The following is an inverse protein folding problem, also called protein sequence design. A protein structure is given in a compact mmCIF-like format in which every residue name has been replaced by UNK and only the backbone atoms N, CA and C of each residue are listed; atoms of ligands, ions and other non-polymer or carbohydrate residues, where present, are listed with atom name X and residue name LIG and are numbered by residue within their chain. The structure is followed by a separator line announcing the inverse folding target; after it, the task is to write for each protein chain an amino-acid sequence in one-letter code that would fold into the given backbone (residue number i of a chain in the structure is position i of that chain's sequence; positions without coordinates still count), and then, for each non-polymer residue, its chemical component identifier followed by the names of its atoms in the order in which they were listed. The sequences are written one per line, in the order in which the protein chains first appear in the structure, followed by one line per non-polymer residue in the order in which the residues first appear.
data_IF_211303429252
#
_entry.id   IF_211303429252
#
_cell.length_a   1.000
_cell.length_b   1.000
_cell.length_c   1.000
_cell.angle_alpha   90.00
_cell.angle_beta   90.00
_cell.angle_gamma   90.00
#
_symmetry.space_group_name_H-M   'P 1'
#
loop_
_entity.id
_entity.type
_entity.pdbx_description
1 polymer ?
#
# COMPACT_ATOMS: atom_id res chain seq x y z
N UNK A 1 -3.83 5.23 20.00
CA UNK A 1 -3.21 5.08 21.62
C UNK A 1 -3.83 3.73 22.12
N UNK A 2 -5.12 2.98 21.13
CA UNK A 2 -5.52 1.57 21.71
C UNK A 2 -4.45 0.49 21.13
N UNK A 3 -3.68 0.52 19.98
CA UNK A 3 -2.75 -0.43 19.61
C UNK A 3 -1.31 -0.18 20.45
N UNK A 4 -1.19 0.94 21.01
CA UNK A 4 0.12 1.22 21.40
C UNK A 4 0.17 0.71 23.15
N UNK A 5 -1.43 0.49 23.46
CA UNK A 5 -1.38 -0.27 24.85
C UNK A 5 -1.52 -1.91 25.08
N UNK A 6 -1.77 -1.79 23.42
CA UNK A 6 -1.92 -3.23 23.34
C UNK A 6 -0.28 -4.18 23.38
N UNK A 7 -0.04 -3.08 22.08
CA UNK A 7 1.63 -4.01 22.45
C UNK A 7 2.72 -3.79 23.00
N UNK A 8 2.23 -2.39 24.14
CA UNK A 8 3.28 -2.89 25.31
C UNK A 8 2.81 -3.83 26.37
N UNK A 9 1.50 -4.21 26.30
CA UNK A 9 1.08 -5.88 27.21
C UNK A 9 2.00 -7.13 26.14
N UNK A 10 2.03 -6.88 24.91
CA UNK A 10 2.62 -8.26 24.46
C UNK A 10 4.28 -8.17 24.68
N UNK A 11 4.82 -7.51 25.22
CA UNK A 11 6.73 -7.50 25.57
C UNK A 11 6.90 -8.36 24.53
N UNK A 12 7.15 -7.76 22.60
CA UNK A 12 7.98 -8.29 21.86
C UNK A 12 8.85 -7.39 22.28
N UNK A 13 10.17 -8.65 22.17
CA UNK A 13 11.20 -8.08 22.19
C UNK A 13 11.91 -7.72 20.80
N UNK A 14 11.64 -6.71 19.92
CA UNK A 14 12.55 -6.23 18.55
C UNK A 14 13.57 -6.09 18.41
N UNK A 15 14.74 -6.45 17.85
CA UNK A 15 15.87 -6.09 17.39
C UNK A 15 16.07 -5.21 16.45
N UNK A 16 16.34 -4.01 17.16
CA UNK A 16 16.61 -2.33 16.62
C UNK A 16 18.13 -1.89 16.31
N UNK A 17 18.30 -1.63 15.34
CA UNK A 17 19.31 -0.62 15.31
C UNK A 17 19.63 0.66 16.23
N UNK A 18 20.60 1.05 16.85
CA UNK A 18 20.48 2.12 17.56
C UNK A 18 20.14 3.76 16.83
N UNK A 19 21.06 3.79 15.33
CA UNK A 19 20.30 4.84 14.60
C UNK A 19 19.00 4.53 14.14
N UNK A 20 18.45 3.61 13.39
CA UNK A 20 16.86 3.32 13.36
C UNK A 20 16.14 3.82 14.57
N UNK A 21 16.41 3.45 16.00
CA UNK A 21 15.81 3.80 17.58
C UNK A 21 15.85 5.31 17.50
N UNK A 22 17.01 6.10 17.26
CA UNK A 22 17.31 7.54 17.38
C UNK A 22 16.79 8.50 16.00
N UNK A 23 16.39 7.65 14.71
CA UNK A 23 15.95 8.55 13.97
C UNK A 23 14.47 8.67 14.21
N UNK A 24 13.51 7.69 14.84
CA UNK A 24 12.40 7.36 15.50
C UNK A 24 12.06 8.39 16.70
N UNK A 25 12.83 8.38 17.37
CA UNK A 25 12.81 8.97 18.70
C UNK A 25 12.88 10.57 18.54
N UNK A 26 13.40 10.75 16.86
CA UNK A 26 13.68 12.34 16.54
C UNK A 26 12.60 12.78 15.89
N UNK A 27 11.40 12.08 15.62
CA UNK A 27 10.16 12.28 14.81
C UNK A 27 10.61 11.63 13.34
N UNK A 28 11.26 10.88 13.18
CA UNK A 28 11.83 10.51 11.54
C UNK A 28 10.52 9.82 11.60
N UNK A 29 10.47 9.89 9.84
CA UNK A 29 8.50 9.03 9.53
C UNK A 29 9.13 7.83 9.37
N UNK A 30 8.55 6.54 9.76
CA UNK A 30 8.57 5.21 8.96
C UNK A 30 8.20 4.94 8.07
N UNK A 31 8.99 3.92 6.96
CA UNK A 31 8.88 3.39 5.94
C UNK A 31 7.42 3.77 5.52
N UNK A 32 6.67 3.14 6.52
CA UNK A 32 4.87 2.97 5.63
C UNK A 32 4.52 4.50 5.40
N UNK A 33 4.58 5.23 6.30
CA UNK A 33 4.46 6.50 6.66
C UNK A 33 5.12 7.39 4.93
N UNK A 34 6.61 7.09 4.83
CA UNK A 34 7.11 8.00 3.87
C UNK A 34 6.67 7.04 2.54
N UNK A 35 5.81 6.22 2.39
CA UNK A 35 5.46 5.43 1.34
C UNK A 35 4.06 5.93 1.30
N UNK A 36 3.33 6.29 2.19
CA UNK A 36 1.80 6.91 1.83
C UNK A 36 1.99 7.95 0.86
N UNK A 37 2.99 8.90 0.98
CA UNK A 37 3.01 10.33 -0.17
C UNK A 37 3.43 9.37 -1.62
N UNK A 38 3.61 8.35 -1.75
CA UNK A 38 4.39 8.08 -3.05
C UNK A 38 3.05 6.60 -3.63
N UNK A 39 2.32 6.67 -2.56
CA UNK A 39 1.27 5.65 -3.60
C UNK A 39 1.00 6.66 -5.18
N UNK A 40 0.29 5.39 -6.13
CA UNK A 40 -0.79 6.10 -7.30
C UNK A 40 -1.85 6.94 -6.60
N UNK A 41 -2.45 5.54 -6.09
CA UNK A 41 -4.04 5.46 -6.04
C UNK A 41 -4.04 6.10 -3.95
N UNK A 42 -5.19 7.24 -4.27
CA UNK A 42 -5.69 7.23 -2.92
C UNK A 42 -5.93 6.54 -1.77
N UNK A 43 -6.61 5.80 -0.81
CA UNK A 43 -6.77 4.86 0.15
C UNK A 43 -8.53 4.87 -0.83
N UNK A 44 -9.25 5.59 -1.12
CA UNK A 44 -10.54 5.36 -1.31
C UNK A 44 -10.25 4.24 -2.79
N UNK A 45 -9.38 4.89 -3.87
CA UNK A 45 -9.34 4.39 -5.46
C UNK A 45 -8.48 2.78 -5.20
N UNK A 46 -7.94 2.81 -4.08
CA UNK A 46 -7.58 1.56 -3.37
C UNK A 46 -8.86 0.38 -3.67
N UNK A 47 -9.77 0.70 -2.35
CA UNK A 47 -10.61 0.18 -1.80
C UNK A 47 -11.71 -0.02 -3.05
N UNK A 48 -12.27 0.48 -3.83
CA UNK A 48 -12.66 0.50 -5.03
C UNK A 48 -12.26 -0.32 -5.78
N UNK A 49 -11.14 -0.72 -6.24
CA UNK A 49 -10.16 -1.59 -6.61
C UNK A 49 -10.24 -3.02 -6.25
N UNK A 50 -10.34 -3.24 -4.73
CA UNK A 50 -10.09 -4.35 -3.83
C UNK A 50 -11.61 -4.67 -4.03
N UNK A 51 -12.51 -4.18 -3.99
CA UNK A 51 -14.25 -4.34 -4.13
C UNK A 51 -14.41 -4.87 -5.34
N UNK A 52 -14.26 -3.96 -6.76
CA UNK A 52 -14.05 -4.87 -7.56
C UNK A 52 -13.59 -5.81 -8.25
N UNK A 53 -12.11 -6.20 -7.52
CA UNK A 53 -11.33 -7.89 -7.55
C UNK A 53 -12.29 -8.95 -6.65
N UNK A 54 -13.16 -8.72 -5.55
CA UNK A 54 -13.65 -9.42 -4.67
C UNK A 54 -15.11 -9.75 -5.40
N UNK A 55 -16.03 -8.74 -6.30
CA UNK A 55 -16.87 -9.16 -6.67
C UNK A 55 -16.67 -9.76 -8.08
N UNK A 56 -15.82 -9.53 -8.77
CA UNK A 56 -15.11 -10.27 -10.24
C UNK A 56 -15.18 -11.88 -9.24
N UNK A 57 -14.40 -12.27 -8.24
CA UNK A 57 -13.94 -13.72 -7.88
C UNK A 57 -15.13 -14.17 -7.38
N UNK A 58 -16.41 -13.35 -6.70
CA UNK A 58 -17.47 -13.84 -6.60
C UNK A 58 -18.46 -14.43 -7.25
N UNK A 59 -17.83 -13.83 -8.50
CA UNK A 59 -18.82 -13.96 -10.26
C UNK A 59 -18.38 -15.50 -10.84
N UNK A 60 -17.06 -15.65 -10.33
CA UNK A 60 -16.75 -16.96 -10.34
C UNK A 60 -15.31 -16.98 -11.29
N UNK A 61 -15.08 -15.29 -11.73
CA UNK A 61 -14.12 -14.48 -12.59
C UNK A 61 -12.88 -13.78 -11.42
N UNK A 62 -11.78 -14.54 -10.75
CA UNK A 62 -11.00 -14.01 -10.23
C UNK A 62 -10.08 -13.40 -11.30
N UNK A 63 -9.98 -12.00 -11.19
CA UNK A 63 -8.91 -11.17 -11.70
C UNK A 63 -7.40 -11.79 -11.57
N UNK A 64 -6.84 -12.03 -12.48
CA UNK A 64 -5.23 -12.13 -12.57
C UNK A 64 -4.43 -10.88 -12.01
N UNK A 65 -3.64 -11.01 -11.34
CA UNK A 65 -2.57 -9.76 -11.19
C UNK A 65 -2.37 -9.27 -12.53
N UNK A 66 -2.08 -9.59 -13.37
CA UNK A 66 -2.00 -8.45 -14.75
C UNK A 66 -2.89 -7.84 -15.09
N UNK A 67 -4.43 -8.52 -14.93
CA UNK A 67 -5.62 -7.74 -15.04
C UNK A 67 -5.82 -6.64 -13.95
N UNK A 68 -5.68 -7.13 -13.03
CA UNK A 68 -6.22 -6.59 -11.58
C UNK A 68 -4.63 -4.77 -12.14
N UNK A 69 -3.51 -4.93 -12.26
CA UNK A 69 -3.01 -3.87 -12.78
C UNK A 69 -3.19 -2.70 -13.88
N UNK A 70 -3.58 -3.96 -14.85
CA UNK A 70 -3.87 -2.94 -16.10
C UNK A 70 -5.21 -2.19 -15.37
N UNK A 71 -5.98 -2.47 -14.88
CA UNK A 71 -7.16 -1.78 -14.59
C UNK A 71 -7.08 -0.41 -13.75
N UNK A 72 -6.03 -0.58 -12.68
CA UNK A 72 -5.12 0.22 -11.68
C UNK A 72 -4.40 1.39 -12.75
N UNK A 73 -3.60 0.94 -13.39
CA UNK A 73 -2.66 1.73 -14.39
C UNK A 73 -3.89 2.65 -14.95
N UNK A 74 -4.93 2.31 -15.68
CA UNK A 74 -5.77 2.85 -16.09
C UNK A 74 -6.42 4.04 -15.45
N UNK A 75 -6.83 4.21 -13.61
CA UNK A 75 -7.56 4.52 -13.32
C UNK A 75 -5.87 5.60 -12.87
N UNK A 76 -4.99 5.25 -12.75
CA UNK A 76 -3.70 6.34 -12.17
C UNK A 76 -3.41 7.14 -13.64
N UNK A 77 -3.20 6.20 -14.80
CA UNK A 77 -3.21 7.18 -15.82
C UNK A 77 -3.96 8.47 -16.36
N UNK A 78 -5.44 8.17 -16.22
CA UNK A 78 -6.78 8.63 -16.07
C UNK A 78 -6.51 10.14 -15.00
N UNK A 79 -5.35 10.08 -13.77
CA UNK A 79 -5.76 10.54 -12.84
C UNK A 79 -3.95 11.39 -13.03
N UNK A 80 -3.49 11.35 -13.23
CA UNK A 80 -1.98 11.82 -12.91
C UNK A 80 -1.70 12.20 -14.62
N UNK A 81 -2.26 11.58 -15.46
CA UNK A 81 -1.46 12.08 -17.29
C UNK A 81 -0.12 11.67 -16.89
N UNK A 82 0.31 12.50 -17.50
CA UNK A 82 2.14 12.55 -17.91
C UNK A 82 2.74 12.40 -16.98
N UNK A 83 2.29 12.16 -15.47
CA UNK A 83 3.43 12.19 -14.48
C UNK A 83 3.13 10.89 -13.98
N UNK A 84 2.29 9.74 -14.65
CA UNK A 84 2.40 8.45 -14.34
C UNK A 84 3.32 7.50 -14.90
N UNK A 85 4.28 6.99 -14.48
CA UNK A 85 5.43 6.01 -15.71
C UNK A 85 4.71 5.47 -16.41
N UNK A 86 5.07 4.89 -17.72
CA UNK A 86 4.75 4.09 -18.34
C UNK A 86 4.88 2.63 -18.33
N UNK A 87 5.40 2.27 -17.60
CA UNK A 87 5.42 0.87 -16.78
C UNK A 87 4.49 0.82 -16.11
N UNK A 88 3.75 1.58 -15.45
CA UNK A 88 2.61 1.66 -14.28
C UNK A 88 2.97 1.52 -13.14
N UNK A 89 2.30 1.08 -12.29
CA UNK A 89 2.27 0.70 -11.02
C UNK A 89 3.27 -0.17 -9.92
N UNK A 90 3.54 -1.11 -11.50
CA UNK A 90 4.79 -1.58 -11.17
C UNK A 90 4.50 -3.62 -10.87
N UNK A 91 5.36 -4.13 -11.43
CA UNK A 91 4.76 -5.78 -11.56
C UNK A 91 4.59 -6.18 -9.69
N UNK A 92 5.20 -5.65 -8.51
CA UNK A 92 5.04 -6.14 -7.58
C UNK A 92 3.76 -5.52 -6.74
N UNK A 93 3.41 -4.22 -7.58
CA UNK A 93 2.42 -3.70 -6.68
C UNK A 93 0.68 -4.61 -6.21
N UNK A 94 0.61 -5.54 -6.89
CA UNK A 94 -0.80 -6.92 -6.65
C UNK A 94 0.09 -7.35 -5.76
N UNK A 95 1.39 -7.98 -5.23
CA UNK A 95 1.52 -8.51 -4.04
C UNK A 95 1.35 -7.90 -2.83
N UNK A 96 1.25 -6.35 -2.95
CA UNK A 96 0.90 -5.59 -1.74
C UNK A 96 -0.11 -5.14 -1.15
N UNK A 97 -1.08 -5.50 -1.66
CA UNK A 97 -2.53 -5.63 -2.04
C UNK A 97 -2.96 -6.95 -1.00
#
# INVERSE_FOLDING_TARGET
KQAEAECLAQKKIVRLSKATLARRVKGGRSTREAHEEQKWLTSDEERVVIHAAIDYANRGFPLSHRRLKEHVDEIARARWGDKFPADGVGKQWTRRL
#
